data_IF_989141795082
#
_entry.id   IF_989141795082
#
_cell.length_a   1.000
_cell.length_b   1.000
_cell.length_c   1.000
_cell.angle_alpha   90.00
_cell.angle_beta   90.00
_cell.angle_gamma   90.00
#
_symmetry.space_group_name_H-M   'P 1'
#
loop_
_entity.id
_entity.type
_entity.pdbx_description
1 polymer ?
#
# COMPACT_ATOMS: atom_id res chain seq x y z
N UNK A 1 5.13 -18.79 11.92
CA UNK A 1 5.93 -18.21 11.75
C UNK A 1 6.88 -18.83 10.62
N UNK A 2 7.16 -18.01 9.69
CA UNK A 2 8.35 -18.77 8.72
C UNK A 2 9.71 -19.02 9.72
N UNK A 3 10.13 -20.22 9.37
CA UNK A 3 11.29 -20.62 10.28
C UNK A 3 12.57 -19.87 9.66
N UNK A 4 12.60 -18.39 9.37
CA UNK A 4 13.87 -17.52 9.25
C UNK A 4 13.96 -16.25 10.53
N UNK A 5 14.83 -16.20 10.32
CA UNK A 5 15.44 -15.12 10.99
C UNK A 5 14.35 -13.28 10.40
N UNK A 6 13.97 -12.27 11.08
CA UNK A 6 12.88 -11.10 10.78
C UNK A 6 13.95 -10.66 9.35
N UNK A 7 15.60 -10.23 9.56
CA UNK A 7 16.66 -9.67 9.01
C UNK A 7 16.43 -10.60 7.31
N UNK A 8 16.41 -11.33 7.57
CA UNK A 8 16.41 -12.66 6.29
C UNK A 8 14.88 -12.19 5.47
N UNK A 9 13.92 -11.82 6.08
CA UNK A 9 12.75 -11.97 5.00
C UNK A 9 12.69 -9.99 4.81
N UNK A 10 13.25 -9.16 5.84
CA UNK A 10 13.13 -7.47 5.49
C UNK A 10 13.98 -8.06 4.33
N UNK A 11 15.83 -8.43 4.40
CA UNK A 11 16.52 -8.23 3.26
C UNK A 11 15.98 -8.85 1.64
N UNK A 12 15.32 -10.11 1.96
CA UNK A 12 14.77 -10.64 0.65
C UNK A 12 13.48 -9.55 0.17
N UNK A 13 13.01 -9.15 0.85
CA UNK A 13 11.97 -8.16 0.23
C UNK A 13 12.73 -7.08 -0.51
N UNK A 14 13.56 -6.58 0.21
CA UNK A 14 14.32 -5.25 -0.15
C UNK A 14 14.87 -5.68 -1.72
N UNK A 15 15.05 -6.94 -1.93
CA UNK A 15 16.39 -7.36 -2.91
C UNK A 15 15.08 -7.28 -3.96
N UNK A 16 14.09 -7.76 -3.92
CA UNK A 16 12.95 -7.72 -4.52
C UNK A 16 12.51 -6.27 -5.13
N UNK A 17 12.80 -5.07 -4.83
CA UNK A 17 12.42 -3.88 -4.28
C UNK A 17 11.09 -3.52 -3.91
N UNK A 18 10.92 -4.13 -2.96
CA UNK A 18 9.51 -3.97 -1.97
C UNK A 18 9.92 -3.27 -0.88
N UNK A 19 8.82 -2.09 -0.57
CA UNK A 19 9.45 -0.94 0.83
C UNK A 19 7.61 -1.21 1.31
N UNK A 20 7.99 -1.15 2.75
CA UNK A 20 6.62 -1.09 3.59
C UNK A 20 6.46 0.41 3.67
N UNK A 21 5.04 0.82 2.86
CA UNK A 21 4.43 1.87 3.46
C UNK A 21 3.51 1.40 3.88
N UNK A 22 2.67 2.68 4.88
CA UNK A 22 1.66 2.35 5.43
C UNK A 22 0.75 0.96 5.67
N UNK A 23 2.01 -0.47 5.99
CA UNK A 23 1.29 -1.86 6.06
C UNK A 23 1.38 -1.91 4.60
N UNK A 24 1.45 -1.20 3.59
CA UNK A 24 1.42 -2.05 2.10
C UNK A 24 3.02 -2.33 1.55
N UNK A 25 3.21 -3.75 1.00
CA UNK A 25 4.21 -3.72 0.33
C UNK A 25 4.17 -3.25 -1.02
N UNK A 26 4.67 -2.23 -1.39
CA UNK A 26 4.99 -1.53 -2.58
C UNK A 26 6.26 -1.52 -3.61
N UNK A 27 6.05 -1.91 -4.67
CA UNK A 27 7.25 -1.58 -5.00
C UNK A 27 8.09 -0.67 -5.06
N UNK A 28 9.48 -0.53 -5.05
CA UNK A 28 10.01 1.21 -4.07
C UNK A 28 10.35 2.05 -4.74
N UNK A 29 10.43 2.20 -6.28
CA UNK A 29 9.83 3.72 -6.82
C UNK A 29 8.72 3.21 -7.85
N UNK A 30 7.75 3.84 -8.38
CA UNK A 30 7.31 3.95 -9.30
C UNK A 30 7.91 4.12 -11.17
N UNK A 31 7.73 3.77 -11.93
CA UNK A 31 8.22 3.19 -13.02
C UNK A 31 7.62 5.15 -13.46
N UNK A 32 8.57 5.60 -14.18
CA UNK A 32 8.39 7.06 -14.69
C UNK A 32 6.57 7.01 -15.89
N UNK A 33 6.84 6.06 -16.10
CA UNK A 33 5.04 5.62 -17.19
C UNK A 33 4.29 5.69 -15.74
N UNK A 34 4.40 4.76 -14.51
CA UNK A 34 3.63 5.16 -13.22
C UNK A 34 3.67 5.87 -12.83
N UNK A 35 4.18 6.66 -12.56
CA UNK A 35 4.20 8.46 -12.34
C UNK A 35 3.64 9.24 -13.52
N UNK A 36 3.73 8.78 -14.25
CA UNK A 36 3.33 10.08 -15.85
C UNK A 36 1.46 9.67 -15.38
N UNK A 37 1.07 8.01 -15.26
CA UNK A 37 -0.26 7.72 -15.03
C UNK A 37 -0.83 8.59 -14.08
N UNK A 38 0.10 8.65 -12.69
CA UNK A 38 -0.47 8.89 -11.93
C UNK A 38 -1.16 10.35 -12.06
N UNK A 39 0.09 11.10 -12.72
CA UNK A 39 -0.58 12.93 -12.84
C UNK A 39 -1.30 12.78 -13.72
N UNK A 40 -1.95 12.26 -14.52
CA UNK A 40 -2.95 11.99 -15.40
C UNK A 40 -3.97 12.11 -14.82
N UNK A 41 -4.15 10.99 -14.35
CA UNK A 41 -5.63 10.64 -13.37
C UNK A 41 -5.80 11.75 -12.61
N UNK A 42 -4.45 12.18 -11.67
CA UNK A 42 -5.24 13.15 -10.99
C UNK A 42 -5.67 14.57 -11.41
N UNK A 43 -5.20 14.68 -12.46
CA UNK A 43 -5.85 16.27 -13.56
C UNK A 43 -7.11 15.36 -13.91
N UNK A 44 -7.52 14.40 -14.39
CA UNK A 44 -8.60 14.23 -14.52
C UNK A 44 -9.78 14.42 -13.79
N UNK A 45 -9.41 13.53 -12.42
CA UNK A 45 -10.19 13.38 -11.18
C UNK A 45 -10.39 15.00 -10.55
N UNK A 46 -9.52 15.75 -10.55
CA UNK A 46 -9.22 17.40 -10.14
C UNK A 46 -10.68 18.09 -10.76
N UNK A 47 -10.58 17.79 -12.28
CA UNK A 47 -11.83 18.44 -13.15
C UNK A 47 -12.96 18.20 -13.22
N UNK A 48 -13.36 17.08 -12.76
CA UNK A 48 -14.67 16.29 -12.77
C UNK A 48 -15.05 16.43 -11.17
N UNK A 49 -13.91 16.65 -9.97
CA UNK A 49 -14.28 17.43 -8.43
C UNK A 49 -14.92 19.03 -8.84
N UNK A 50 -14.12 19.73 -9.80
CA UNK A 50 -14.93 20.61 -9.46
C UNK A 50 -16.05 21.02 -10.62
N UNK A 51 -16.39 19.91 -11.50
CA UNK A 51 -17.30 20.40 -12.81
C UNK A 51 -18.32 19.65 -12.30
N UNK A 52 -18.66 18.57 -11.23
CA UNK A 52 -19.71 17.76 -11.15
C UNK A 52 -20.27 17.70 -10.37
N UNK A 53 -18.73 17.85 -9.22
CA UNK A 53 -18.87 16.97 -7.79
C UNK A 53 -19.16 15.79 -7.39
N UNK A 54 -18.23 14.80 -7.54
CA UNK A 54 -18.12 13.84 -7.41
C UNK A 54 -18.61 13.23 -6.23
N UNK A 55 -17.32 13.71 -5.22
CA UNK A 55 -16.84 13.03 -4.48
C UNK A 55 -17.90 12.85 -2.92
N UNK A 56 -19.03 12.94 -3.05
CA UNK A 56 -20.08 12.40 -2.22
C UNK A 56 -20.89 11.14 -2.59
N UNK A 57 -20.73 10.65 -4.13
CA UNK A 57 -21.09 9.43 -4.66
C UNK A 57 -19.85 8.63 -4.36
N UNK A 58 -18.31 8.78 -3.64
CA UNK A 58 -17.35 7.85 -3.58
C UNK A 58 -17.48 6.95 -2.35
N UNK A 59 -17.59 5.83 -2.77
CA UNK A 59 -17.35 4.57 -1.74
C UNK A 59 -16.32 4.19 -1.95
N UNK A 60 -15.17 4.30 -0.62
CA UNK A 60 -13.84 3.72 -0.75
C UNK A 60 -13.95 2.15 0.08
N UNK A 61 -12.82 0.98 0.29
CA UNK A 61 -12.54 0.01 0.34
C UNK A 61 -11.37 -0.05 0.35
N UNK A 62 -10.76 -0.71 1.63
CA UNK A 62 -9.45 -1.33 1.65
C UNK A 62 -9.80 -2.31 2.57
N UNK A 63 -8.43 -3.48 2.45
CA UNK A 63 -8.43 -4.73 3.19
C UNK A 63 -6.86 -4.19 4.09
N UNK A 64 -6.88 -4.33 5.59
CA UNK A 64 -5.76 -4.22 6.81
C UNK A 64 -5.38 -5.43 7.15
N UNK A 65 -4.10 -6.11 7.03
CA UNK A 65 -3.71 -6.90 7.88
C UNK A 65 -3.81 -6.20 9.57
N UNK A 66 -4.77 -7.49 10.68
CA UNK A 66 -4.90 -7.15 11.63
C UNK A 66 -4.00 -8.42 12.18
N UNK A 67 -2.79 -7.50 13.02
CA UNK A 67 -1.98 -8.91 13.50
C UNK A 67 -2.83 -9.65 15.13
N UNK A 68 -2.71 -11.10 15.19
CA UNK A 68 -3.18 -11.61 16.47
C UNK A 68 -2.16 -11.53 17.47
N UNK A 69 -2.26 -11.00 18.73
CA UNK A 69 -1.34 -11.48 19.31
C UNK A 69 -1.47 -12.28 20.30
N UNK A 70 -1.14 -13.82 19.71
CA UNK A 70 -0.95 -15.15 20.89
C UNK A 70 -0.25 -14.84 22.19
N UNK A 71 -0.81 -14.69 23.14
CA UNK A 71 0.22 -14.28 24.62
C UNK A 71 -0.48 -15.72 24.46
N UNK A 72 0.78 -16.43 25.07
CA UNK A 72 0.38 -17.68 25.48
C UNK A 72 0.83 -17.73 26.82
N UNK A 73 -0.37 -18.16 27.81
CA UNK A 73 -0.73 -17.57 29.40
C UNK A 73 0.26 -18.45 30.09
N UNK A 74 1.36 -18.77 30.27
CA UNK A 74 2.57 -19.13 30.88
C UNK A 74 2.03 -19.77 32.45
N UNK A 75 1.80 -21.34 32.29
CA UNK A 75 1.01 -21.58 33.74
C UNK A 75 1.91 -21.93 34.59
#
# INVERSE_FOLDING_TARGET
MYGCDQKTIVNHLHAMGKTNRQGKWIPQQPSDANKAARVSIAGILIRLGKNSGFYDSIVTSDEKWIQFNNVTRKR
#
